data_IF_221202857736
#
_entry.id   IF_221202857736
#
_cell.length_a   1.000
_cell.length_b   1.000
_cell.length_c   1.000
_cell.angle_alpha   90.00
_cell.angle_beta   90.00
_cell.angle_gamma   90.00
#
_symmetry.space_group_name_H-M   'P 1'
#
loop_
_entity.id
_entity.type
_entity.pdbx_description
1 polymer ?
#
# COMPACT_ATOMS: atom_id res chain seq x y z
N UNK A 1 32.21 -63.89 41.42
CA UNK A 1 31.39 -64.41 40.61
C UNK A 1 30.91 -63.26 39.49
N UNK A 2 30.83 -64.19 38.17
CA UNK A 2 30.15 -63.45 36.78
C UNK A 2 30.23 -62.39 36.35
N UNK A 3 30.98 -61.63 35.44
CA UNK A 3 30.76 -61.12 33.95
C UNK A 3 29.42 -61.22 34.21
N UNK A 4 28.76 -59.71 33.24
CA UNK A 4 27.91 -59.71 32.37
C UNK A 4 28.12 -58.29 32.37
N UNK A 5 28.65 -58.21 30.31
CA UNK A 5 27.86 -56.88 29.74
C UNK A 5 26.66 -57.03 29.53
N UNK A 6 26.20 -55.91 29.53
CA UNK A 6 24.89 -55.61 28.78
C UNK A 6 24.94 -53.90 28.39
N UNK A 7 24.41 -53.41 27.29
CA UNK A 7 25.27 -52.96 26.14
C UNK A 7 25.34 -51.28 25.76
N UNK A 8 26.40 -51.21 25.14
CA UNK A 8 26.16 -49.29 24.81
C UNK A 8 24.80 -49.94 23.56
N UNK A 9 23.92 -49.02 23.76
CA UNK A 9 22.60 -48.58 23.28
C UNK A 9 22.83 -47.06 22.42
N UNK A 10 23.31 -47.08 21.46
CA UNK A 10 23.10 -45.97 20.39
C UNK A 10 21.97 -45.76 20.51
N UNK A 11 22.31 -44.36 21.66
CA UNK A 11 20.56 -43.18 21.67
C UNK A 11 20.49 -42.55 19.97
N UNK A 12 20.67 -42.93 19.08
CA UNK A 12 20.19 -42.21 17.83
C UNK A 12 19.93 -40.92 18.02
N UNK A 13 20.51 -39.91 18.14
CA UNK A 13 20.51 -38.41 18.13
C UNK A 13 19.18 -38.04 17.05
N UNK A 14 17.83 -38.17 17.60
CA UNK A 14 16.67 -37.82 16.52
C UNK A 14 17.13 -35.99 16.40
N UNK A 15 17.67 -35.72 15.18
CA UNK A 15 17.97 -34.69 14.28
C UNK A 15 16.38 -34.66 14.14
N UNK A 16 15.92 -33.49 14.49
CA UNK A 16 14.57 -33.32 13.98
C UNK A 16 15.01 -31.92 13.11
N UNK A 17 15.00 -32.38 11.82
CA UNK A 17 15.52 -31.50 11.30
C UNK A 17 14.22 -30.43 11.63
N UNK A 18 14.29 -28.98 11.37
CA UNK A 18 13.68 -28.41 11.24
C UNK A 18 13.53 -27.75 9.72
N UNK A 19 12.63 -28.75 9.06
CA UNK A 19 11.85 -28.09 7.64
C UNK A 19 10.95 -27.21 7.71
N UNK A 20 10.82 -26.16 8.22
CA UNK A 20 10.31 -24.91 8.31
C UNK A 20 10.45 -23.71 8.14
N UNK A 21 11.20 -23.47 6.77
CA UNK A 21 11.29 -21.88 6.20
C UNK A 21 11.12 -22.05 4.54
N UNK A 22 10.08 -22.53 4.34
CA UNK A 22 9.91 -22.72 2.52
C UNK A 22 8.44 -22.34 2.62
N UNK A 23 7.43 -22.20 3.63
CA UNK A 23 6.48 -21.85 3.62
C UNK A 23 5.40 -20.58 4.11
N UNK A 24 6.33 -19.14 3.49
CA UNK A 24 5.77 -17.91 3.44
C UNK A 24 5.62 -17.28 1.98
N UNK A 25 6.40 -17.73 1.28
CA UNK A 25 6.42 -16.99 -0.32
C UNK A 25 5.60 -17.88 -1.49
N UNK A 26 3.78 -17.89 -1.42
CA UNK A 26 3.37 -19.05 -2.26
C UNK A 26 1.74 -17.94 -2.25
N UNK A 27 1.61 -17.19 -1.55
CA UNK A 27 -0.03 -16.57 -1.84
C UNK A 27 0.69 -14.93 -1.24
N UNK A 28 1.18 -14.56 -2.67
CA UNK A 28 0.96 -13.08 -3.26
C UNK A 28 0.07 -13.28 -4.28
N UNK A 29 -1.03 -13.07 -4.45
CA UNK A 29 -1.47 -12.92 -5.95
C UNK A 29 -0.82 -11.72 -6.12
N UNK A 30 -0.05 -11.71 -7.61
CA UNK A 30 0.41 -10.67 -8.25
C UNK A 30 -0.74 -10.13 -8.86
N UNK A 31 -0.63 -8.93 -9.05
CA UNK A 31 -1.46 -7.87 -9.86
C UNK A 31 -1.81 -8.05 -10.79
N UNK A 32 -1.77 -9.22 -11.88
CA UNK A 32 -1.75 -9.82 -12.82
C UNK A 32 -2.89 -8.79 -14.14
N UNK A 33 -2.73 -7.57 -14.38
CA UNK A 33 -2.91 -7.30 -15.75
C UNK A 33 -2.59 -7.94 -16.83
N UNK A 34 -3.75 -8.38 -17.41
CA UNK A 34 -2.91 -9.56 -18.49
C UNK A 34 -2.13 -8.17 -19.15
N UNK A 35 -1.23 -8.85 -20.09
CA UNK A 35 -0.67 -8.47 -20.96
C UNK A 35 -0.74 -8.20 -22.02
N UNK A 36 -0.85 -7.40 -22.77
CA UNK A 36 -1.11 -6.95 -24.44
C UNK A 36 0.09 -6.14 -24.82
N UNK A 37 1.52 -6.46 -25.19
CA UNK A 37 2.45 -5.80 -24.90
C UNK A 37 3.05 -5.54 -26.71
N UNK A 38 2.79 -4.45 -27.34
CA UNK A 38 3.12 -4.54 -28.31
C UNK A 38 4.75 -4.22 -28.49
N UNK A 39 6.17 -4.76 -28.96
CA UNK A 39 7.51 -4.26 -28.50
C UNK A 39 7.60 -3.40 -29.12
N UNK A 40 8.63 -2.17 -28.54
CA UNK A 40 8.95 -0.96 -29.10
C UNK A 40 10.69 -1.00 -28.64
N UNK A 41 11.59 -1.66 -29.06
CA UNK A 41 12.64 -1.83 -28.63
C UNK A 41 13.47 -0.04 -28.30
N UNK A 42 14.00 0.76 -27.45
CA UNK A 42 15.44 1.76 -27.51
C UNK A 42 16.35 1.26 -26.90
N UNK A 43 17.63 0.90 -27.13
CA UNK A 43 18.60 1.40 -26.21
C UNK A 43 19.47 2.27 -25.91
N UNK A 44 19.87 2.77 -24.97
CA UNK A 44 20.85 3.55 -24.57
C UNK A 44 21.41 3.47 -23.19
N UNK A 45 22.31 3.19 -22.96
CA UNK A 45 23.26 4.10 -22.27
C UNK A 45 23.23 4.36 -20.68
N UNK A 46 24.06 3.63 -19.95
CA UNK A 46 24.46 3.38 -18.61
C UNK A 46 25.38 4.76 -18.11
N UNK A 47 25.44 5.77 -17.50
CA UNK A 47 26.36 6.58 -16.96
C UNK A 47 26.22 6.43 -15.49
N UNK A 48 26.70 5.76 -14.49
CA UNK A 48 26.97 5.70 -13.09
C UNK A 48 26.48 7.70 -12.35
N UNK A 49 25.42 7.45 -11.41
CA UNK A 49 25.33 8.92 -10.72
C UNK A 49 24.87 8.42 -9.27
N UNK A 50 25.11 9.70 -8.68
CA UNK A 50 24.24 9.50 -6.92
C UNK A 50 22.65 8.85 -6.75
N UNK A 51 23.06 8.06 -5.58
CA UNK A 51 21.49 7.71 -4.81
C UNK A 51 21.13 8.81 -4.55
N UNK A 52 20.31 9.43 -5.92
CA UNK A 52 18.76 10.10 -5.96
C UNK A 52 18.21 8.87 -5.91
N UNK A 53 16.83 8.98 -4.79
CA UNK A 53 15.80 7.53 -4.60
C UNK A 53 15.32 7.66 -6.18
N UNK A 54 15.64 6.92 -7.14
CA UNK A 54 15.02 6.49 -8.27
C UNK A 54 13.57 6.27 -8.30
N UNK A 55 13.04 7.73 -8.75
CA UNK A 55 11.41 7.37 -8.46
C UNK A 55 10.81 5.92 -9.75
N UNK A 56 10.85 4.94 -8.90
CA UNK A 56 9.79 4.07 -9.70
C UNK A 56 8.41 4.69 -10.36
N UNK A 57 8.42 4.95 -11.47
CA UNK A 57 7.70 5.19 -12.48
C UNK A 57 6.82 3.84 -12.82
N UNK A 58 6.33 3.63 -12.55
CA UNK A 58 5.65 2.32 -12.90
C UNK A 58 3.65 2.59 -13.08
N UNK A 59 3.00 3.27 -14.12
CA UNK A 59 2.23 3.62 -14.12
C UNK A 59 1.00 2.06 -14.54
N UNK A 60 -0.02 2.14 -14.18
CA UNK A 60 -0.71 1.02 -14.27
C UNK A 60 -0.99 0.82 -15.92
N UNK A 61 -1.37 -0.36 -16.97
CA UNK A 61 -1.37 -0.20 -18.30
C UNK A 61 -3.16 -0.11 -18.35
N UNK A 62 -2.82 0.64 -19.45
CA UNK A 62 -4.23 1.34 -19.53
C UNK A 62 -4.59 2.72 -19.28
N UNK A 63 -3.64 3.23 -18.29
CA UNK A 63 -4.05 4.51 -17.67
C UNK A 63 -2.48 5.31 -17.93
N UNK A 64 -2.75 6.66 -17.16
CA UNK A 64 -1.22 7.36 -17.17
C UNK A 64 -0.90 7.86 -16.34
N UNK A 65 -2.26 7.86 -14.99
CA UNK A 65 -2.18 8.64 -13.73
C UNK A 65 -2.21 7.84 -13.01
N UNK A 66 -2.18 6.57 -12.51
CA UNK A 66 -2.28 5.54 -11.87
C UNK A 66 -1.12 4.78 -11.41
N UNK A 67 0.21 5.63 -10.44
CA UNK A 67 1.07 4.80 -10.18
C UNK A 67 1.62 5.70 -9.66
N UNK A 68 2.78 5.87 -9.03
CA UNK A 68 3.73 6.25 -8.28
C UNK A 68 4.58 7.24 -9.60
N UNK A 69 3.60 8.44 -9.38
CA UNK A 69 3.83 9.55 -10.53
C UNK A 69 2.95 9.01 -11.68
N UNK A 70 2.87 9.88 -13.03
CA UNK A 70 2.23 9.92 -14.28
C UNK A 70 3.13 9.73 -15.22
N UNK A 71 2.37 9.33 -16.37
CA UNK A 71 2.97 9.24 -18.40
C UNK A 71 1.87 10.37 -18.67
N UNK A 72 1.38 11.12 -18.12
CA UNK A 72 0.57 11.92 -18.98
C UNK A 72 1.42 12.88 -19.68
N UNK A 73 1.26 13.22 -20.44
CA UNK A 73 1.61 14.40 -21.48
C UNK A 73 0.95 15.85 -21.18
N UNK A 74 0.23 15.85 -20.48
CA UNK A 74 -1.28 17.12 -20.06
C UNK A 74 -1.76 16.94 -19.25
N UNK A 75 -2.63 17.85 -18.98
CA UNK A 75 -3.81 17.27 -17.81
C UNK A 75 -4.99 16.47 -18.20
N UNK A 76 -5.28 16.42 -19.75
CA UNK A 76 -6.33 15.69 -20.65
C UNK A 76 -5.64 14.41 -21.07
N UNK A 77 -4.48 14.73 -21.50
CA UNK A 77 -4.10 12.88 -21.56
C UNK A 77 -4.51 11.59 -20.52
N UNK A 78 -5.17 10.91 -20.97
CA UNK A 78 -5.75 9.43 -20.58
C UNK A 78 -5.30 8.45 -21.16
N UNK A 79 -5.39 7.30 -20.65
CA UNK A 79 -5.33 5.59 -20.69
C UNK A 79 -6.85 5.42 -21.53
N UNK A 80 -6.55 4.14 -22.01
CA UNK A 80 -8.20 3.16 -22.56
C UNK A 80 -8.99 3.49 -21.74
N UNK A 81 -8.85 3.17 -19.97
CA UNK A 81 -9.42 3.37 -18.68
C UNK A 81 -9.50 4.53 -18.40
N UNK A 82 -9.90 5.27 -18.78
CA UNK A 82 -10.18 6.53 -18.79
C UNK A 82 -11.08 7.07 -17.05
N UNK A 83 -12.06 7.01 -17.19
CA UNK A 83 -12.46 7.32 -16.30
C UNK A 83 -12.08 6.57 -14.85
N UNK A 84 -11.14 5.67 -14.74
CA UNK A 84 -10.38 5.13 -13.30
C UNK A 84 -9.51 6.10 -13.39
N UNK A 85 -8.91 6.59 -14.84
CA UNK A 85 -7.61 7.55 -14.91
C UNK A 85 -7.96 8.18 -14.26
N UNK A 86 -8.91 8.92 -14.63
CA UNK A 86 -9.77 10.34 -13.87
C UNK A 86 -9.45 10.51 -12.39
N UNK A 87 -10.31 9.35 -11.60
CA UNK A 87 -9.81 9.04 -10.39
C UNK A 87 -8.13 9.28 -9.69
N UNK A 88 -7.41 8.68 -10.90
CA UNK A 88 -6.42 8.47 -10.08
C UNK A 88 -5.51 9.99 -10.35
N UNK A 89 -6.07 10.66 -11.72
CA UNK A 89 -5.27 12.29 -12.18
C UNK A 89 -5.91 13.16 -10.98
N UNK A 90 -7.05 13.36 -10.52
CA UNK A 90 -7.54 14.00 -8.98
C UNK A 90 -6.76 13.87 -7.99
N UNK A 91 -6.83 11.89 -7.72
CA UNK A 91 -6.09 12.05 -6.79
C UNK A 91 -4.50 12.69 -6.93
N UNK A 92 -3.47 12.61 -7.78
CA UNK A 92 -2.76 12.74 -8.21
C UNK A 92 -2.34 14.27 -7.84
N UNK A 93 -3.23 15.38 -7.95
CA UNK A 93 -3.63 16.57 -8.25
C UNK A 93 -3.77 17.39 -6.28
N UNK A 94 -3.65 16.32 -5.74
CA UNK A 94 -4.54 16.55 -4.15
C UNK A 94 -3.19 17.12 -3.24
N UNK A 95 -3.24 17.86 -2.21
CA UNK A 95 -2.77 17.85 -0.96
C UNK A 95 -1.93 16.88 -0.99
N UNK A 96 -0.73 16.74 -0.73
CA UNK A 96 0.16 15.73 -0.93
C UNK A 96 1.47 16.17 0.23
N UNK A 97 2.15 14.90 1.01
CA UNK A 97 3.35 15.07 1.58
C UNK A 97 4.45 13.89 0.48
N UNK A 98 5.33 13.97 0.12
CA UNK A 98 5.97 13.31 -0.75
C UNK A 98 6.99 12.11 -0.08
N UNK A 99 7.60 11.17 -0.48
CA UNK A 99 8.46 10.23 -0.05
C UNK A 99 9.78 10.83 0.71
N UNK A 100 9.91 10.95 1.83
CA UNK A 100 10.65 11.66 2.57
C UNK A 100 10.93 12.85 2.89
N UNK A 101 9.73 13.63 3.04
CA UNK A 101 9.29 14.86 2.98
C UNK A 101 8.84 15.17 4.17
N UNK A 102 9.41 16.55 4.73
CA UNK A 102 8.11 16.96 5.88
C UNK A 102 7.22 18.12 5.54
N UNK A 103 5.98 17.99 6.10
CA UNK A 103 5.06 19.42 5.91
C UNK A 103 3.82 18.68 7.28
N UNK A 104 3.38 19.61 7.68
CA UNK A 104 2.32 20.04 8.88
C UNK A 104 2.86 19.87 9.54
N UNK A 105 4.53 19.62 9.98
CA UNK A 105 5.37 19.32 11.12
C UNK A 105 5.22 17.10 11.43
N UNK A 106 4.62 16.61 10.07
CA UNK A 106 4.69 15.52 9.68
C UNK A 106 5.90 15.01 8.90
N UNK A 107 6.23 14.18 9.05
CA UNK A 107 7.33 13.33 8.17
C UNK A 107 7.36 12.16 7.49
N UNK A 108 7.00 11.96 6.58
CA UNK A 108 6.40 10.89 5.69
C UNK A 108 7.76 10.15 5.12
N UNK A 109 8.05 8.92 6.46
CA UNK A 109 8.65 8.19 6.37
C UNK A 109 8.56 6.84 5.45
N UNK A 110 7.66 6.76 4.59
CA UNK A 110 7.13 6.09 3.48
C UNK A 110 7.68 6.13 2.29
N UNK A 111 7.81 5.08 1.13
CA UNK A 111 8.32 5.27 0.00
C UNK A 111 7.60 5.93 -0.73
N UNK A 112 6.64 6.17 -0.50
CA UNK A 112 5.79 6.59 -1.39
C UNK A 112 4.99 7.92 -0.96
N UNK A 113 4.42 8.87 -1.50
CA UNK A 113 3.66 10.01 -1.66
C UNK A 113 2.38 9.72 -0.70
N UNK A 114 2.06 10.47 0.56
CA UNK A 114 1.15 10.07 1.28
C UNK A 114 0.18 11.63 1.04
N UNK A 115 -1.10 11.23 1.19
CA UNK A 115 -2.39 12.22 0.39
C UNK A 115 -3.14 12.71 1.94
N UNK A 116 -3.56 13.58 1.69
CA UNK A 116 -5.07 14.30 2.52
C UNK A 116 -5.89 13.04 2.74
N UNK A 117 -6.69 12.48 4.16
CA UNK A 117 -7.58 11.50 4.64
C UNK A 117 -8.99 11.94 3.09
N UNK A 118 -8.85 13.62 2.88
CA UNK A 118 -10.34 13.72 1.99
C UNK A 118 -9.89 12.71 0.65
N UNK A 119 -8.93 13.15 0.17
CA UNK A 119 -8.58 12.71 -0.99
C UNK A 119 -8.16 11.23 -1.44
N UNK A 120 -8.17 10.53 -0.26
CA UNK A 120 -8.22 8.89 -0.40
C UNK A 120 -9.09 8.37 0.01
N UNK A 121 -10.34 9.01 0.19
CA UNK A 121 -11.68 9.14 0.23
C UNK A 121 -12.47 8.97 -0.83
N UNK A 122 -12.02 10.28 -1.54
CA UNK A 122 -12.53 10.67 -2.40
C UNK A 122 -12.31 9.67 -3.62
N UNK A 123 -11.10 9.41 -3.74
CA UNK A 123 -10.68 8.29 -4.42
C UNK A 123 -11.14 6.88 -4.16
N UNK A 124 -11.32 6.45 -3.35
CA UNK A 124 -12.13 4.95 -2.85
C UNK A 124 -13.40 5.58 -3.71
N UNK A 125 -14.59 6.59 -3.15
CA UNK A 125 -15.43 6.66 -3.75
C UNK A 125 -15.91 6.52 -5.17
N UNK A 126 -14.39 7.31 -6.13
CA UNK A 126 -14.52 7.91 -7.68
C UNK A 126 -14.31 6.28 -8.00
N UNK A 127 -13.34 4.98 -7.75
CA UNK A 127 -13.29 4.11 -7.86
C UNK A 127 -14.74 2.82 -7.74
N UNK A 128 -15.09 3.17 -7.26
CA UNK A 128 -16.24 2.64 -6.32
C UNK A 128 -17.65 2.70 -7.18
N UNK A 129 -17.42 4.35 -7.92
CA UNK A 129 -18.63 4.51 -8.61
C UNK A 129 -18.32 4.37 -10.41
N UNK A 130 -16.99 4.07 -10.25
CA UNK A 130 -16.72 3.08 -12.02
C UNK A 130 -17.13 2.12 -11.54
N UNK A 131 -17.11 1.13 -10.73
CA UNK A 131 -17.59 0.04 -10.74
C UNK A 131 -17.26 -1.53 -11.65
N UNK A 132 -15.79 -1.01 -12.36
CA UNK A 132 -15.75 -1.89 -13.06
C UNK A 132 -14.76 -2.94 -12.47
N UNK A 133 -14.28 -4.37 -13.06
CA UNK A 133 -13.46 -5.33 -12.41
C UNK A 133 -11.97 -4.68 -12.08
N UNK A 134 -11.70 -3.75 -12.95
CA UNK A 134 -10.21 -3.08 -13.47
C UNK A 134 -10.37 -1.89 -11.66
N UNK A 135 -11.66 -0.94 -12.08
CA UNK A 135 -11.58 -0.36 -11.01
C UNK A 135 -11.35 -0.77 -9.61
N UNK A 136 -12.51 -1.73 -8.76
CA UNK A 136 -12.52 -2.27 -8.33
C UNK A 136 -10.89 -3.25 -7.62
N UNK A 137 -10.91 -3.81 -8.04
CA UNK A 137 -8.70 -4.69 -8.18
C UNK A 137 -7.93 -3.36 -8.27
N UNK A 138 -8.06 -2.48 -8.64
CA UNK A 138 -6.87 -0.64 -8.20
C UNK A 138 -7.23 -0.60 -7.07
N UNK A 139 -8.77 -0.23 -6.24
CA UNK A 139 -8.85 0.34 -5.65
C UNK A 139 -8.17 -0.99 -4.18
N UNK A 140 -8.85 -2.01 -4.44
CA UNK A 140 -8.58 -2.93 -3.25
C UNK A 140 -6.32 -3.38 -3.22
N UNK A 141 -5.82 -3.37 -4.43
CA UNK A 141 -4.82 -3.08 -4.08
C UNK A 141 -4.56 -2.40 -3.56
N UNK A 142 -4.51 -0.48 -3.60
CA UNK A 142 -3.88 0.61 -3.18
C UNK A 142 -4.12 0.46 -1.32
N UNK A 143 -5.52 -0.10 -1.45
CA UNK A 143 -6.10 0.10 0.11
C UNK A 143 -5.55 -0.89 0.99
N UNK A 144 -5.01 -1.85 0.16
CA UNK A 144 -4.06 -2.25 1.03
C UNK A 144 -2.70 -2.21 0.80
N UNK A 145 -1.76 -1.90 0.28
CA UNK A 145 -0.44 -1.43 0.35
C UNK A 145 -0.80 -0.05 0.71
N UNK A 146 -1.59 0.64 0.78
CA UNK A 146 -1.68 2.30 1.64
C UNK A 146 -1.97 1.85 2.45
N UNK A 147 -1.86 2.55 3.93
CA UNK A 147 -2.28 2.59 5.05
C UNK A 147 -2.39 3.11 6.00
N UNK A 148 -2.01 5.04 5.48
CA UNK A 148 -2.21 6.08 6.28
C UNK A 148 -2.69 7.62 5.09
N UNK A 149 -3.25 8.01 5.40
CA UNK A 149 -3.54 9.44 5.40
C UNK A 149 -3.00 10.55 6.51
N UNK A 150 -3.03 11.82 5.81
CA UNK A 150 -3.12 12.79 6.90
C UNK A 150 -4.51 13.76 6.95
N UNK A 151 -4.55 14.37 8.26
CA UNK A 151 -5.57 15.37 7.99
C UNK A 151 -5.59 15.74 9.80
N UNK A 152 -5.93 17.06 9.57
CA UNK A 152 -6.25 18.29 10.80
C UNK A 152 -7.63 17.92 11.63
N UNK A 153 -7.22 17.24 13.21
CA UNK A 153 -8.11 16.69 14.01
C UNK A 153 -7.78 17.23 15.58
N UNK A 154 -8.72 16.93 16.47
CA UNK A 154 -8.28 17.25 17.62
C UNK A 154 -6.99 15.84 17.66
N UNK A 155 -6.40 15.86 18.88
CA UNK A 155 -5.32 14.97 19.51
C UNK A 155 -6.05 13.53 19.80
N UNK A 156 -5.37 12.44 18.97
CA UNK A 156 -5.83 10.89 19.01
C UNK A 156 -5.71 10.60 20.26
N UNK A 157 -6.69 9.74 21.32
CA UNK A 157 -6.09 9.30 22.02
C UNK A 157 -6.32 7.85 22.72
N UNK A 158 -7.19 7.11 21.76
CA UNK A 158 -7.36 6.02 21.75
C UNK A 158 -7.79 5.38 20.31
N UNK A 159 -7.77 4.21 19.93
CA UNK A 159 -9.13 3.44 18.83
C UNK A 159 -9.61 2.79 19.66
N UNK A 160 -10.75 2.96 18.93
CA UNK A 160 -12.35 2.27 19.56
C UNK A 160 -12.93 0.81 18.67
N UNK A 161 -12.46 0.99 17.76
CA UNK A 161 -12.89 -0.14 16.37
C UNK A 161 -11.48 -0.11 15.64
N UNK A 162 -11.57 -1.11 15.85
CA UNK A 162 -10.35 -1.89 14.12
C UNK A 162 -11.10 -2.84 13.36
N UNK A 163 -10.35 -2.82 12.20
CA UNK A 163 -11.18 -3.77 11.36
C UNK A 163 -9.72 -4.56 10.95
N UNK A 164 -9.80 -5.73 10.86
CA UNK A 164 -8.79 -6.40 10.90
C UNK A 164 -8.89 -7.09 8.99
N UNK A 165 -8.01 -7.58 8.56
CA UNK A 165 -7.92 -8.30 7.13
C UNK A 165 -6.72 -8.99 6.78
N UNK A 166 -6.55 -10.21 7.15
CA UNK A 166 -5.59 -11.50 7.19
C UNK A 166 -4.63 -10.88 8.30
N UNK A 167 -3.19 -10.06 7.73
CA UNK A 167 -2.62 -10.09 8.49
C UNK A 167 -2.52 -8.60 8.78
N UNK A 168 -3.50 -7.57 8.51
CA UNK A 168 -3.35 -6.37 8.12
C UNK A 168 -4.48 -5.90 9.55
N UNK A 169 -3.98 -4.80 10.55
CA UNK A 169 -4.81 -4.36 11.61
C UNK A 169 -5.25 -2.58 11.40
N UNK A 170 -5.99 -2.30 11.32
CA UNK A 170 -6.57 -0.78 11.13
C UNK A 170 -7.36 -0.21 12.03
N UNK A 171 -7.13 0.63 12.88
CA UNK A 171 -8.14 1.45 13.65
C UNK A 171 -9.28 2.16 12.62
N UNK A 172 -10.32 1.80 12.64
CA UNK A 172 -11.59 2.77 11.59
C UNK A 172 -12.35 3.52 12.67
N UNK A 173 -12.06 3.75 14.04
CA UNK A 173 -12.88 4.58 14.75
C UNK A 173 -11.83 4.52 15.78
N UNK A 174 -11.69 6.20 15.90
CA UNK A 174 -10.58 6.75 16.69
C UNK A 174 -11.06 7.74 17.83
N UNK A 175 -10.79 7.23 19.32
CA UNK A 175 -11.05 8.46 20.36
C UNK A 175 -10.23 9.45 20.23
N UNK A 176 -10.31 10.83 20.40
CA UNK A 176 -10.12 12.04 20.43
C UNK A 176 -10.38 12.64 21.71
N UNK A 177 -9.27 13.61 21.73
CA UNK A 177 -9.47 14.45 22.91
C UNK A 177 -10.00 15.93 22.37
N UNK A 178 -11.16 15.99 22.73
CA UNK A 178 -11.92 17.12 21.83
C UNK A 178 -11.83 18.91 22.57
N UNK A 179 -10.93 18.62 24.01
CA UNK A 179 -10.53 19.52 24.83
C UNK A 179 -9.11 20.37 24.43
N UNK A 180 -8.18 19.78 23.57
CA UNK A 180 -7.43 20.25 23.05
C UNK A 180 -7.16 20.84 21.35
N UNK A 181 -6.97 21.72 21.28
CA UNK A 181 -7.20 22.11 19.92
C UNK A 181 -6.71 20.96 18.28
N UNK A 182 -6.84 20.99 17.58
CA UNK A 182 -6.55 20.49 16.03
C UNK A 182 -5.27 20.50 15.95
N UNK A 183 -4.94 19.42 15.55
CA UNK A 183 -2.93 18.80 14.94
C UNK A 183 -3.35 18.30 13.70
N UNK A 184 -2.14 18.32 13.27
CA UNK A 184 -1.75 17.25 11.82
C UNK A 184 -1.31 16.34 12.20
N UNK A 185 -2.04 14.82 11.95
CA UNK A 185 -2.11 13.40 12.54
C UNK A 185 -2.25 12.67 11.48
N UNK A 186 -1.76 11.46 11.46
CA UNK A 186 -1.57 10.27 10.67
C UNK A 186 -2.85 9.69 11.04
N UNK A 187 -3.79 9.20 9.78
CA UNK A 187 -4.60 8.39 10.52
C UNK A 187 -4.76 6.71 9.38
N UNK A 188 -5.32 5.83 9.93
CA UNK A 188 -5.08 4.75 9.20
C UNK A 188 -5.88 4.48 7.85
N UNK A 189 -5.59 4.21 6.87
CA UNK A 189 -6.53 3.77 5.66
C UNK A 189 -7.86 2.62 6.16
N UNK A 190 -8.98 3.20 5.35
CA UNK A 190 -9.54 2.12 6.19
C UNK A 190 -9.79 1.16 4.59
N UNK A 191 -10.19 -0.68 4.73
CA UNK A 191 -9.60 -1.05 3.46
C UNK A 191 -10.56 -0.84 2.39
N UNK A 192 -10.78 -1.17 1.36
CA UNK A 192 -11.14 -0.77 0.21
C UNK A 192 -12.78 -1.10 -0.11
N UNK A 193 -13.16 -2.25 0.25
CA UNK A 193 -14.59 -2.61 0.30
C UNK A 193 -15.31 -2.48 2.11
N UNK A 194 -14.33 -1.74 2.74
CA UNK A 194 -15.02 -0.86 4.55
C UNK A 194 -16.31 -0.08 3.76
N UNK A 195 -17.30 -0.20 4.79
CA UNK A 195 -18.24 1.21 4.23
C UNK A 195 -17.88 2.43 4.95
N UNK A 196 -17.15 3.33 3.98
CA UNK A 196 -16.63 4.66 4.22
C UNK A 196 -17.78 5.18 5.46
N UNK A 197 -17.24 5.18 6.47
CA UNK A 197 -17.95 5.72 7.60
C UNK A 197 -17.95 7.29 7.56
N UNK A 198 -19.18 8.01 7.56
CA UNK A 198 -19.03 9.38 7.93
C UNK A 198 -18.26 9.91 8.89
N UNK A 199 -17.03 10.78 8.77
CA UNK A 199 -16.56 11.30 10.13
C UNK A 199 -14.89 10.54 9.75
N UNK A 200 -14.81 9.99 8.57
CA UNK A 200 -13.00 9.81 7.65
C UNK A 200 -12.87 11.24 7.23
#
# INVERSE_FOLDING_TARGET
>A
MKLFAIPFLCVASIGVQTVGAKLLYKNVETFDFGNELENHNDEQGKTRSNRTVERINLTVPGTKWCGPGNTASDYEDLGSNSEVDKCCRDHDHCDNIPAGETKYGLKNNDYFTRLHCKCDRDFQNCLRRVNTTFSNKLGNFYFTVRDQCYKKQHPIVDCAEHTNKIFLRRCVRYVLDTSRTDMWQWFDLPFYDDNVLDGF
#
